data_IF_015680788873
#
_entry.id   IF_015680788873
#
_cell.length_a   1.000
_cell.length_b   1.000
_cell.length_c   1.000
_cell.angle_alpha   90.00
_cell.angle_beta   90.00
_cell.angle_gamma   90.00
#
_symmetry.space_group_name_H-M   'P 1'
#
loop_
_entity.id
_entity.type
_entity.pdbx_description
1 polymer ?
#
# COMPACT_ATOMS: atom_id res chain seq x y z
N UNK A 1 -8.90 3.68 -4.03
CA UNK A 1 -8.17 4.60 -4.71
C UNK A 1 -6.91 3.88 -4.41
N UNK A 2 -5.88 3.88 -4.99
CA UNK A 2 -4.30 3.37 -4.40
C UNK A 2 -3.65 4.19 -3.78
N UNK A 3 -2.63 4.24 -3.19
CA UNK A 3 -1.83 5.30 -2.55
C UNK A 3 -0.62 5.01 -2.53
N UNK A 4 -0.07 5.71 -2.93
CA UNK A 4 1.49 5.77 -1.94
C UNK A 4 2.42 6.61 -2.53
N UNK A 5 3.53 6.78 -1.86
CA UNK A 5 4.52 8.10 -1.97
C UNK A 5 5.77 8.95 -0.32
N UNK A 6 6.21 9.10 -0.97
CA UNK A 6 7.41 9.79 0.14
C UNK A 6 7.42 11.88 -0.01
N UNK A 7 7.01 12.04 0.84
CA UNK A 7 7.00 12.16 2.37
C UNK A 7 5.45 11.49 2.72
N UNK A 8 5.44 10.23 3.68
CA UNK A 8 4.19 9.76 4.24
C UNK A 8 3.53 10.47 5.23
N UNK A 9 4.06 11.28 6.39
CA UNK A 9 4.12 11.68 7.14
C UNK A 9 3.49 13.36 6.97
N UNK A 10 3.71 13.51 5.81
CA UNK A 10 3.17 15.22 5.09
C UNK A 10 2.17 14.86 4.05
N UNK A 11 2.45 14.68 3.02
CA UNK A 11 1.82 14.91 1.64
C UNK A 11 0.56 13.02 1.20
N UNK A 12 1.21 12.28 1.81
CA UNK A 12 0.81 11.03 1.85
C UNK A 12 -0.47 11.31 2.69
N UNK A 13 -0.37 11.39 4.07
CA UNK A 13 -1.26 11.90 4.92
C UNK A 13 -2.02 13.11 4.90
N UNK A 14 -1.95 13.82 4.09
CA UNK A 14 -3.02 15.21 3.82
C UNK A 14 -3.63 14.71 2.99
N UNK A 15 -3.14 14.15 1.63
CA UNK A 15 -3.91 13.71 1.10
C UNK A 15 -4.96 12.72 1.12
N UNK A 16 -4.82 11.72 2.27
CA UNK A 16 -5.79 10.79 2.46
C UNK A 16 -6.63 10.81 3.18
N UNK A 17 -6.20 12.43 4.07
CA UNK A 17 -7.54 13.01 4.97
C UNK A 17 -8.32 13.53 3.83
N UNK A 18 -8.22 14.48 2.80
CA UNK A 18 -9.13 14.81 2.06
C UNK A 18 -9.39 13.85 1.29
N UNK A 19 -9.07 13.23 0.60
CA UNK A 19 -10.01 12.20 -0.02
C UNK A 19 -11.02 11.41 0.70
N UNK A 20 -10.60 11.00 1.93
CA UNK A 20 -11.82 10.39 2.99
C UNK A 20 -12.99 11.55 3.55
N UNK A 21 -12.72 12.54 3.50
CA UNK A 21 -13.48 14.30 3.28
C UNK A 21 -14.11 14.37 1.92
N UNK A 22 -13.87 14.03 0.66
CA UNK A 22 -14.79 13.93 -0.30
C UNK A 22 -15.43 12.71 -0.14
N UNK A 23 -15.38 11.38 0.00
CA UNK A 23 -15.94 10.55 0.25
C UNK A 23 -15.15 9.25 -0.67
N UNK A 24 -14.16 9.21 -1.08
CA UNK A 24 -12.86 8.35 -1.44
C UNK A 24 -12.47 7.70 -0.27
N UNK A 25 -12.58 6.01 -0.51
CA UNK A 25 -11.39 5.08 0.15
C UNK A 25 -9.80 5.03 -0.52
N UNK A 26 -9.17 5.43 0.44
CA UNK A 26 -7.98 5.54 0.14
C UNK A 26 -6.95 4.57 0.91
N UNK A 27 -6.44 3.50 -0.28
CA UNK A 27 -6.08 2.03 0.35
C UNK A 27 -4.41 2.38 0.06
N UNK A 28 -3.85 2.53 1.14
CA UNK A 28 -2.78 3.13 1.35
C UNK A 28 -1.67 2.14 1.33
N UNK A 29 -0.63 2.11 0.38
CA UNK A 29 0.08 0.90 -0.03
C UNK A 29 1.50 1.63 0.60
N UNK A 30 1.76 0.65 2.02
CA UNK A 30 2.61 1.04 2.82
C UNK A 30 4.30 0.61 2.62
N UNK A 31 4.18 -0.35 2.10
CA UNK A 31 5.57 -0.80 1.59
C UNK A 31 6.08 -0.36 0.16
N UNK A 32 5.08 0.59 -0.50
CA UNK A 32 5.80 1.36 -1.69
C UNK A 32 6.10 3.09 -0.97
N UNK A 33 5.53 3.19 0.19
CA UNK A 33 5.75 4.95 0.96
C UNK A 33 7.07 4.90 1.67
N UNK A 34 7.27 6.10 2.42
CA UNK A 34 8.13 6.13 3.08
C UNK A 34 8.32 7.67 3.97
N UNK A 35 9.18 7.95 5.19
CA UNK A 35 9.00 9.29 5.34
C UNK A 35 10.38 9.06 6.11
N UNK A 36 10.80 10.29 6.51
CA UNK A 36 12.14 10.57 7.02
C UNK A 36 13.17 10.16 8.33
N UNK A 37 11.41 9.51 9.04
CA UNK A 37 11.98 8.87 10.35
C UNK A 37 10.84 7.59 10.20
N UNK A 38 11.18 6.82 11.38
CA UNK A 38 10.10 5.63 11.73
C UNK A 38 8.99 6.12 12.53
N UNK A 39 9.12 7.07 13.43
CA UNK A 39 8.34 7.53 14.11
C UNK A 39 7.44 8.28 13.86
N UNK A 40 7.89 8.84 12.74
CA UNK A 40 6.75 10.13 11.84
C UNK A 40 5.39 8.95 11.29
N UNK A 41 6.75 8.42 10.20
CA UNK A 41 5.98 7.23 9.91
C UNK A 41 5.03 6.53 10.46
N UNK A 42 5.23 5.82 11.80
CA UNK A 42 4.32 5.06 12.19
C UNK A 42 3.12 6.05 12.96
N UNK A 43 3.27 7.16 13.70
CA UNK A 43 2.46 8.40 13.83
C UNK A 43 1.12 8.60 12.51
N UNK A 44 1.75 8.58 10.99
CA UNK A 44 0.93 9.11 9.99
C UNK A 44 0.02 7.90 10.13
N UNK A 45 0.84 6.26 9.82
CA UNK A 45 -0.41 5.60 9.55
C UNK A 45 -1.50 5.09 10.72
N UNK A 46 -1.13 5.19 11.82
CA UNK A 46 -1.58 5.16 12.73
C UNK A 46 -2.87 6.43 12.65
N UNK A 47 -2.49 7.80 12.67
CA UNK A 47 -3.55 8.72 12.19
C UNK A 47 -4.42 8.52 10.86
N UNK A 48 -4.12 8.00 9.80
CA UNK A 48 -4.64 7.94 8.91
C UNK A 48 -5.49 6.53 8.69
N UNK A 49 -5.36 5.59 9.92
CA UNK A 49 -6.00 4.09 9.79
C UNK A 49 -7.03 4.76 10.96
N UNK A 50 -6.86 5.56 11.89
CA UNK A 50 -7.72 5.98 12.51
C UNK A 50 -9.10 6.78 11.59
N UNK A 51 -8.81 7.52 10.94
CA UNK A 51 -9.36 8.26 10.23
C UNK A 51 -10.45 7.63 9.14
N UNK A 52 -9.85 6.13 8.73
CA UNK A 52 -10.60 5.32 8.11
C UNK A 52 -9.87 5.12 6.77
N UNK A 53 -8.87 5.50 6.50
CA UNK A 53 -7.84 4.92 5.72
C UNK A 53 -7.21 3.17 5.59
N UNK A 54 -7.48 2.44 4.41
CA UNK A 54 -6.97 0.85 4.41
C UNK A 54 -5.74 0.96 4.40
N UNK A 55 -4.79 0.72 5.09
CA UNK A 55 -3.31 -0.05 5.16
C UNK A 55 -3.30 -1.17 4.53
N UNK A 56 -2.09 -1.21 2.98
CA UNK A 56 -2.13 -1.93 2.14
C UNK A 56 -1.18 -2.65 2.25
N UNK A 57 -0.08 -3.82 1.68
CA UNK A 57 1.07 -4.12 1.08
C UNK A 57 0.51 -4.05 -0.75
N UNK A 58 1.53 -3.59 -1.07
CA UNK A 58 1.80 -4.06 -2.61
C UNK A 58 1.45 -5.47 -2.87
N UNK A 59 1.79 -6.00 -2.75
CA UNK A 59 1.44 -7.63 -2.65
C UNK A 59 0.15 -8.21 -2.14
N UNK A 60 -0.51 -7.46 -1.21
CA UNK A 60 -1.88 -7.83 -1.06
C UNK A 60 -2.84 -6.93 -2.36
N UNK A 61 -2.59 -5.73 -2.42
CA UNK A 61 -3.27 -5.06 -3.67
C UNK A 61 -3.15 -5.90 -5.00
N UNK A 62 -1.74 -6.29 -5.27
CA UNK A 62 -2.11 -7.54 -6.81
C UNK A 62 -2.64 -8.77 -6.60
N UNK A 63 -2.75 -9.27 -5.25
CA UNK A 63 -3.36 -10.43 -5.54
C UNK A 63 -4.75 -10.24 -5.42
N UNK A 64 -5.16 -9.47 -4.71
CA UNK A 64 -6.92 -8.97 -4.78
C UNK A 64 -7.32 -8.27 -5.95
N UNK A 65 -6.30 -8.10 -6.45
CA UNK A 65 -7.09 -7.15 -8.66
C UNK A 65 -6.79 -8.47 -9.03
N UNK A 66 -6.26 -9.37 -8.99
CA UNK A 66 -5.70 -10.74 -9.58
C UNK A 66 -7.12 -11.76 -9.30
N UNK A 67 -7.13 -11.54 -8.23
CA UNK A 67 -8.13 -12.83 -8.06
C UNK A 67 -8.27 -14.28 -7.81
N UNK A 68 -7.41 -14.67 -8.89
CA UNK A 68 -7.46 -16.48 -9.12
C UNK A 68 -5.51 -16.37 -9.28
N UNK A 69 -5.48 -17.38 -8.94
CA UNK A 69 -3.65 -17.82 -9.24
C UNK A 69 -3.59 -19.04 -10.32
N UNK A 70 -5.02 -19.31 -11.20
CA UNK A 70 -4.69 -20.33 -12.23
C UNK A 70 -5.00 -19.77 -13.43
N UNK A 71 -5.31 -18.31 -13.50
CA UNK A 71 -4.94 -17.65 -14.91
C UNK A 71 -3.93 -17.39 -15.09
N UNK A 72 -3.40 -16.87 -16.63
CA UNK A 72 -2.04 -17.11 -17.09
C UNK A 72 -1.40 -15.54 -16.41
N UNK A 73 -2.18 -14.51 -15.59
CA UNK A 73 -1.96 -13.24 -15.66
C UNK A 73 -1.36 -13.68 -13.29
N UNK A 74 -1.55 -14.92 -13.23
CA UNK A 74 -0.94 -15.42 -12.38
C UNK A 74 0.05 -16.02 -11.64
N UNK A 75 0.73 -16.34 -13.26
CA UNK A 75 2.11 -16.47 -13.56
C UNK A 75 2.71 -15.32 -13.57
N UNK A 76 1.98 -14.51 -14.24
CA UNK A 76 2.88 -12.93 -14.48
C UNK A 76 3.03 -12.34 -13.11
N UNK A 77 1.98 -11.98 -12.03
CA UNK A 77 2.06 -11.98 -10.44
C UNK A 77 3.18 -12.10 -9.81
N UNK A 78 2.95 -14.09 -9.76
CA UNK A 78 4.00 -14.83 -9.58
C UNK A 78 5.50 -14.32 -9.73
N UNK A 79 5.99 -14.03 -10.87
CA UNK A 79 6.84 -14.00 -11.32
C UNK A 79 7.03 -12.21 -10.73
N UNK A 80 6.38 -11.21 -10.67
CA UNK A 80 7.20 -10.14 -9.98
C UNK A 80 7.12 -10.07 -8.63
N UNK A 81 6.42 -10.96 -7.57
CA UNK A 81 6.91 -11.39 -6.55
C UNK A 81 7.80 -12.12 -6.02
N UNK A 82 8.33 -12.84 -7.23
CA UNK A 82 9.60 -13.83 -6.94
C UNK A 82 10.67 -12.47 -7.15
N UNK A 83 10.80 -11.05 -7.83
CA UNK A 83 11.66 -10.47 -8.51
C UNK A 83 11.74 -9.17 -7.03
N UNK A 84 10.43 -8.55 -6.25
CA UNK A 84 10.27 -7.50 -6.09
C UNK A 84 9.89 -7.77 -4.11
N UNK A 85 8.94 -9.10 -4.10
CA UNK A 85 8.34 -9.29 -2.93
C UNK A 85 9.32 -9.96 -1.88
N UNK A 86 9.13 -9.91 -0.68
CA UNK A 86 9.89 -10.45 0.38
C UNK A 86 10.04 -11.86 0.00
N UNK A 87 9.03 -12.33 -0.47
CA UNK A 87 9.30 -14.23 -0.76
C UNK A 87 9.80 -14.24 -2.25
N UNK A 88 10.75 -13.37 -2.95
CA UNK A 88 11.71 -14.03 -3.86
C UNK A 88 12.60 -14.38 -3.26
N UNK A 89 13.52 -14.06 -2.37
CA UNK A 89 14.61 -14.28 -1.99
C UNK A 89 15.05 -15.48 -0.72
N UNK A 90 13.91 -16.27 -0.90
CA UNK A 90 13.84 -17.65 0.67
C UNK A 90 13.53 -19.31 -0.10
N UNK A 91 13.51 -19.21 -1.50
CA UNK A 91 13.34 -20.65 -1.80
C UNK A 91 14.05 -20.44 -3.08
#
# INVERSE_FOLDING_TARGET
MLLGGISLDICTLQLSLDLLEAGYEPYVVVDVSGSDTSLNETAALLRMTQAGAVMVSWASVASEIMKDWQTPEGTEVGQLYQEFSYWGNRW
#
